data_IF_838519774632
#
_entry.id   IF_838519774632
#
_cell.length_a   1.000
_cell.length_b   1.000
_cell.length_c   1.000
_cell.angle_alpha   90.00
_cell.angle_beta   90.00
_cell.angle_gamma   90.00
#
_symmetry.space_group_name_H-M   'P 1'
#
loop_
_entity.id
_entity.type
_entity.pdbx_description
1 polymer ?
#
# COMPACT_ATOMS: atom_id res chain seq x y z
N UNK A 1 61.34 -48.37 -22.09
CA UNK A 1 61.09 -48.62 -20.54
C UNK A 1 60.08 -47.27 -20.59
N UNK A 2 58.97 -48.41 -19.51
CA UNK A 2 57.41 -47.85 -19.36
C UNK A 2 57.91 -46.97 -17.80
N UNK A 3 57.89 -45.68 -17.90
CA UNK A 3 58.11 -44.97 -16.81
C UNK A 3 57.10 -45.05 -16.36
N UNK A 4 56.91 -45.81 -14.48
CA UNK A 4 55.97 -45.77 -13.84
C UNK A 4 55.55 -44.22 -13.48
N UNK A 5 54.27 -44.12 -13.74
CA UNK A 5 53.62 -43.04 -13.55
C UNK A 5 53.18 -42.87 -11.73
N UNK A 6 53.87 -42.05 -11.79
CA UNK A 6 54.04 -41.44 -10.08
C UNK A 6 52.28 -41.66 -9.74
N UNK A 7 51.83 -42.37 -8.56
CA UNK A 7 50.50 -43.02 -8.40
C UNK A 7 50.21 -42.03 -7.54
N UNK A 8 51.57 -41.05 -6.88
CA UNK A 8 50.85 -39.66 -5.78
C UNK A 8 50.79 -38.78 -6.41
N UNK A 9 51.08 -38.29 -7.75
CA UNK A 9 50.14 -37.17 -7.89
C UNK A 9 48.89 -37.39 -8.43
N UNK A 10 48.11 -38.20 -8.91
CA UNK A 10 47.10 -38.70 -8.94
C UNK A 10 45.91 -38.91 -7.99
N UNK A 11 47.14 -39.52 -6.57
CA UNK A 11 45.80 -39.20 -5.49
C UNK A 11 45.86 -37.91 -4.71
N UNK A 12 47.18 -36.85 -4.83
CA UNK A 12 46.70 -35.87 -4.29
C UNK A 12 45.77 -35.11 -5.23
N UNK A 13 45.81 -35.05 -6.10
CA UNK A 13 44.92 -34.52 -7.04
C UNK A 13 43.36 -34.44 -6.59
N UNK A 14 43.23 -35.48 -6.61
CA UNK A 14 41.58 -36.50 -6.01
C UNK A 14 41.18 -36.21 -5.00
N UNK A 15 42.62 -36.18 -3.80
CA UNK A 15 41.91 -35.68 -2.47
C UNK A 15 41.62 -34.40 -2.26
N UNK A 16 42.62 -33.55 -3.00
CA UNK A 16 42.58 -32.04 -3.18
C UNK A 16 41.09 -31.52 -3.58
N UNK A 17 40.23 -32.19 -4.33
CA UNK A 17 39.45 -32.03 -5.49
C UNK A 17 37.98 -32.61 -4.63
N UNK A 18 38.41 -33.86 -3.53
CA UNK A 18 37.00 -34.02 -2.29
C UNK A 18 37.05 -33.44 -1.49
N UNK A 19 38.22 -33.17 -1.30
CA UNK A 19 38.30 -31.68 -0.15
C UNK A 19 37.46 -30.38 0.03
N UNK A 20 38.02 -29.91 -1.19
CA UNK A 20 37.29 -28.80 -2.04
C UNK A 20 35.96 -28.98 -2.30
N UNK A 21 35.59 -30.16 -2.60
CA UNK A 21 33.52 -30.53 -2.77
C UNK A 21 33.19 -30.41 -1.70
N UNK A 22 34.03 -31.16 -0.26
CA UNK A 22 33.10 -31.50 0.69
C UNK A 22 33.47 -30.16 1.31
N UNK A 23 34.12 -29.34 1.44
CA UNK A 23 34.33 -27.80 2.17
C UNK A 23 33.21 -26.97 1.37
N UNK A 24 32.89 -26.78 -0.23
CA UNK A 24 32.09 -26.13 -0.66
C UNK A 24 30.47 -27.26 -0.24
N UNK A 25 30.61 -28.14 0.05
CA UNK A 25 29.22 -28.91 0.36
C UNK A 25 28.65 -28.34 1.84
N UNK A 26 29.84 -28.11 2.71
CA UNK A 26 29.41 -28.19 4.08
C UNK A 26 29.26 -26.06 4.02
N UNK A 27 30.08 -25.27 3.07
CA UNK A 27 29.52 -23.93 3.04
C UNK A 27 28.24 -23.53 2.28
N UNK A 28 27.74 -24.39 1.38
CA UNK A 28 26.50 -24.31 0.75
C UNK A 28 25.11 -24.66 2.28
N UNK A 29 25.70 -25.58 3.06
CA UNK A 29 24.86 -26.53 4.01
C UNK A 29 24.73 -25.47 5.10
N UNK A 30 26.20 -25.01 4.97
CA UNK A 30 25.90 -23.25 6.10
C UNK A 30 25.20 -22.48 5.75
N UNK A 31 24.94 -22.33 4.55
CA UNK A 31 24.38 -20.83 3.87
C UNK A 31 22.97 -21.50 4.09
N UNK A 32 22.29 -22.22 3.70
CA UNK A 32 21.10 -22.57 3.90
C UNK A 32 20.33 -22.86 5.13
N UNK A 33 21.42 -23.45 5.73
CA UNK A 33 20.71 -22.96 7.77
C UNK A 33 20.91 -21.68 8.11
N UNK A 34 22.23 -20.57 7.81
CA UNK A 34 21.97 -19.88 7.97
C UNK A 34 20.82 -18.39 7.52
N UNK A 35 20.28 -19.10 6.11
CA UNK A 35 19.29 -18.40 5.37
C UNK A 35 17.71 -18.94 5.78
N UNK A 36 17.56 -19.99 6.17
CA UNK A 36 16.35 -20.89 7.03
C UNK A 36 16.24 -20.15 8.39
N UNK A 37 17.57 -20.19 9.36
CA UNK A 37 17.21 -19.61 10.14
C UNK A 37 16.96 -18.07 10.58
N UNK A 38 17.43 -16.81 9.23
CA UNK A 38 17.07 -16.08 9.35
C UNK A 38 15.23 -15.20 8.95
N UNK A 39 15.50 -16.58 7.77
CA UNK A 39 13.58 -16.39 7.35
C UNK A 39 12.44 -17.09 8.69
N UNK A 40 13.05 -17.81 9.76
CA UNK A 40 12.63 -18.15 10.74
C UNK A 40 12.37 -17.13 11.25
N UNK A 41 13.50 -15.94 11.70
CA UNK A 41 13.53 -15.31 12.95
C UNK A 41 12.64 -14.21 12.32
N UNK A 42 12.74 -13.73 10.74
CA UNK A 42 12.05 -12.73 10.29
C UNK A 42 10.68 -12.59 10.30
N UNK A 43 10.22 -14.55 10.47
CA UNK A 43 8.45 -14.55 10.60
C UNK A 43 8.40 -14.29 11.74
N UNK A 44 8.77 -14.70 13.29
CA UNK A 44 8.98 -14.54 14.41
C UNK A 44 8.92 -12.94 14.86
N UNK A 45 9.73 -12.30 14.45
CA UNK A 45 9.90 -11.00 14.38
C UNK A 45 8.87 -9.68 14.15
N UNK A 46 8.16 -10.40 12.52
CA UNK A 46 6.83 -9.77 11.90
C UNK A 46 5.66 -10.25 12.71
N UNK A 47 5.83 -11.37 13.53
CA UNK A 47 4.66 -12.41 14.20
C UNK A 47 4.41 -11.69 15.43
N UNK A 48 5.89 -11.29 16.63
CA UNK A 48 5.72 -10.21 17.19
C UNK A 48 5.29 -9.17 17.21
N UNK A 49 5.37 -7.86 15.89
CA UNK A 49 5.27 -6.75 15.41
C UNK A 49 3.54 -6.98 15.82
N UNK A 50 3.19 -8.29 15.03
CA UNK A 50 1.61 -8.04 14.44
C UNK A 50 1.10 -8.36 16.01
N UNK A 51 1.93 -8.82 17.16
CA UNK A 51 1.16 -9.16 18.46
C UNK A 51 1.50 -8.35 19.22
N UNK A 52 1.70 -7.08 19.21
CA UNK A 52 2.35 -5.97 20.44
C UNK A 52 0.89 -4.91 20.32
N UNK A 53 0.33 -5.23 21.35
CA UNK A 53 -0.36 -4.50 21.83
C UNK A 53 -0.17 -2.52 22.06
N UNK A 54 -0.39 -1.97 21.30
CA UNK A 54 -0.10 -0.86 21.33
C UNK A 54 -0.20 0.67 22.31
N UNK A 55 -0.47 0.46 23.20
CA UNK A 55 -0.34 1.46 24.13
C UNK A 55 0.36 2.68 24.39
N UNK A 56 1.23 2.90 23.94
CA UNK A 56 2.06 4.25 23.75
C UNK A 56 2.96 4.42 22.05
N UNK A 57 2.51 5.74 21.89
CA UNK A 57 3.02 6.14 20.93
C UNK A 57 4.99 5.88 20.41
N UNK A 58 5.24 6.18 22.07
CA UNK A 58 6.72 6.44 22.16
C UNK A 58 7.41 4.84 22.29
N UNK A 59 6.68 3.68 22.45
CA UNK A 59 7.14 2.37 22.73
C UNK A 59 6.85 1.74 21.08
N UNK A 60 5.76 2.24 20.75
CA UNK A 60 5.83 2.00 18.72
C UNK A 60 6.99 2.44 18.04
N UNK A 61 7.03 3.78 18.41
CA UNK A 61 8.20 4.37 17.33
C UNK A 61 9.79 3.40 17.36
N UNK A 62 10.05 3.29 18.82
CA UNK A 62 11.20 2.74 19.16
C UNK A 62 11.41 1.10 18.54
N UNK A 63 10.52 0.54 18.81
CA UNK A 63 9.87 -0.84 18.70
C UNK A 63 10.57 -1.22 16.94
N UNK A 64 9.85 -0.30 16.38
CA UNK A 64 9.60 -0.52 15.16
C UNK A 64 10.78 0.33 14.20
N UNK A 65 11.48 1.19 14.83
CA UNK A 65 13.13 1.53 14.29
C UNK A 65 14.22 0.51 14.41
N UNK A 66 13.93 -0.21 15.63
CA UNK A 66 15.42 -1.11 16.18
C UNK A 66 14.83 -2.76 15.40
N UNK A 67 13.52 -3.18 15.60
CA UNK A 67 13.64 -4.11 14.65
C UNK A 67 13.43 -4.30 12.74
N UNK A 68 13.38 -2.57 12.53
CA UNK A 68 14.08 -2.51 11.08
C UNK A 68 15.47 -2.65 11.27
N UNK A 69 16.09 -1.78 11.80
CA UNK A 69 17.88 -2.07 11.91
C UNK A 69 18.34 -2.90 11.80
N UNK A 70 17.67 -4.09 12.66
CA UNK A 70 18.42 -5.24 13.02
C UNK A 70 17.71 -6.08 11.59
N UNK A 71 16.63 -6.14 11.18
CA UNK A 71 16.42 -6.87 9.52
C UNK A 71 17.48 -6.13 8.73
N UNK A 72 17.79 -4.70 8.56
CA UNK A 72 18.71 -4.47 7.75
C UNK A 72 20.42 -4.89 7.66
N UNK A 73 20.40 -4.90 8.78
CA UNK A 73 21.99 -5.23 9.34
C UNK A 73 22.34 -6.65 8.64
N UNK A 74 21.35 -7.87 9.28
CA UNK A 74 21.64 -9.08 8.79
C UNK A 74 21.08 -9.84 7.59
N UNK A 75 20.58 -8.72 6.67
CA UNK A 75 20.79 -8.68 5.23
C UNK A 75 21.92 -8.42 4.97
N UNK A 76 22.39 -7.33 5.15
CA UNK A 76 23.78 -6.90 4.99
C UNK A 76 24.74 -8.11 5.49
N UNK A 77 24.61 -8.45 6.50
CA UNK A 77 26.18 -9.68 6.64
C UNK A 77 25.74 -11.05 6.15
N UNK A 78 24.50 -11.54 5.59
CA UNK A 78 24.19 -12.21 4.55
C UNK A 78 24.90 -11.65 3.12
N UNK A 79 24.57 -10.89 2.90
CA UNK A 79 24.66 -9.63 1.29
C UNK A 79 26.79 -10.24 1.32
N UNK A 80 27.24 -9.78 2.39
CA UNK A 80 28.42 -9.78 2.33
C UNK A 80 29.26 -10.86 2.62
N UNK A 81 28.90 -12.10 3.21
CA UNK A 81 29.04 -12.92 3.39
C UNK A 81 29.00 -13.69 2.01
N UNK A 82 28.06 -13.65 1.63
CA UNK A 82 27.64 -14.53 -0.07
C UNK A 82 28.83 -13.64 -1.00
N UNK A 83 29.35 -12.20 -0.92
CA UNK A 83 29.88 -11.68 -1.55
C UNK A 83 31.41 -11.79 -1.51
N UNK A 84 31.61 -12.29 0.03
CA UNK A 84 33.09 -12.80 -0.20
C UNK A 84 33.32 -14.31 -0.34
N UNK A 85 32.05 -14.95 -0.07
CA UNK A 85 32.22 -16.43 -1.27
C UNK A 85 32.34 -16.13 -2.59
N UNK A 86 31.80 -15.35 -3.14
CA UNK A 86 32.28 -15.35 -4.43
C UNK A 86 33.63 -14.64 -4.59
N UNK A 87 33.78 -13.94 -4.01
CA UNK A 87 35.28 -13.49 -4.50
C UNK A 87 36.52 -14.23 -4.53
N UNK A 88 36.51 -15.30 -2.78
CA UNK A 88 37.18 -15.74 -2.85
C UNK A 88 37.40 -17.38 -3.87
N UNK A 89 36.13 -17.56 -4.12
CA UNK A 89 36.11 -19.07 -5.08
C UNK A 89 36.54 -18.65 -6.15
N UNK A 90 36.17 -17.46 -6.75
CA UNK A 90 36.77 -16.86 -8.32
C UNK A 90 38.19 -17.07 -8.48
N UNK A 91 39.12 -16.63 -6.68
CA UNK A 91 40.73 -16.67 -6.92
C UNK A 91 41.14 -18.03 -6.83
N UNK A 92 40.22 -19.07 -6.08
CA UNK A 92 40.64 -19.93 -5.98
C UNK A 92 40.46 -21.32 -7.35
N UNK A 93 39.35 -21.02 -8.06
CA UNK A 93 39.36 -21.68 -9.37
C UNK A 93 40.17 -21.33 -10.83
N UNK A 94 40.75 -19.44 -10.59
CA UNK A 94 41.77 -19.18 -11.34
C UNK A 94 43.14 -19.62 -10.97
N UNK A 95 43.64 -19.71 -9.70
CA UNK A 95 44.86 -20.75 -8.86
C UNK A 95 44.58 -22.35 -9.58
N UNK A 96 43.71 -22.90 -9.47
CA UNK A 96 43.29 -24.36 -10.01
C UNK A 96 43.08 -24.57 -11.48
N UNK A 97 42.66 -23.47 -12.50
CA UNK A 97 42.86 -23.16 -13.63
C UNK A 97 44.61 -22.75 -14.08
N UNK A 98 45.06 -21.99 -13.53
CA UNK A 98 45.94 -22.11 -13.72
C UNK A 98 47.26 -22.93 -13.79
N UNK A 99 47.00 -23.66 -12.28
CA UNK A 99 47.75 -24.94 -11.74
C UNK A 99 47.55 -26.14 -13.00
N UNK A 100 46.67 -25.58 -13.32
CA UNK A 100 46.24 -26.86 -14.41
C UNK A 100 46.51 -26.87 -15.51
N UNK A 101 46.89 -25.66 -16.23
CA UNK A 101 47.43 -25.26 -17.34
C UNK A 101 48.93 -25.14 -17.54
N UNK A 102 49.56 -24.88 -16.33
CA UNK A 102 51.01 -25.12 -16.17
C UNK A 102 51.44 -26.61 -15.88
N UNK A 103 50.75 -27.63 -15.39
CA UNK A 103 50.74 -28.95 -15.50
C UNK A 103 50.04 -29.68 -16.73
N UNK A 104 49.06 -28.94 -17.79
CA UNK A 104 49.54 -29.32 -19.41
C UNK A 104 50.72 -28.91 -19.91
N UNK A 105 51.42 -27.60 -20.14
CA UNK A 105 52.60 -27.34 -20.37
C UNK A 105 53.93 -28.47 -20.11
N UNK A 106 53.88 -29.36 -19.27
CA UNK A 106 54.81 -30.37 -18.96
C UNK A 106 54.47 -31.47 -19.49
N UNK A 107 54.59 -31.74 -20.86
CA UNK A 107 54.16 -32.88 -21.87
C UNK A 107 54.03 -34.02 -21.83
N UNK A 108 54.18 -34.52 -20.64
CA UNK A 108 54.04 -35.98 -20.17
C UNK A 108 53.26 -36.51 -18.81
N UNK A 109 52.06 -36.06 -18.75
CA UNK A 109 51.50 -36.46 -17.78
C UNK A 109 50.04 -36.67 -17.46
N UNK A 110 49.12 -35.73 -18.69
CA UNK A 110 47.59 -35.80 -18.49
C UNK A 110 46.97 -35.95 -20.10
N UNK A 111 46.09 -37.25 -19.33
CA UNK A 111 45.22 -37.60 -20.70
C UNK A 111 44.46 -36.78 -20.47
N UNK A 112 43.88 -36.12 -21.80
CA UNK A 112 43.19 -35.19 -22.20
C UNK A 112 41.32 -35.50 -21.96
N UNK A 113 41.12 -36.38 -21.41
CA UNK A 113 40.41 -36.94 -20.85
C UNK A 113 39.46 -36.52 -19.86
N UNK A 114 40.70 -37.14 -18.97
CA UNK A 114 40.82 -36.46 -17.80
C UNK A 114 40.37 -34.76 -17.39
N UNK A 115 41.47 -34.05 -17.64
CA UNK A 115 41.08 -32.49 -18.07
C UNK A 115 39.81 -32.04 -18.77
N UNK A 116 39.50 -32.32 -19.66
CA UNK A 116 37.93 -32.57 -20.03
C UNK A 116 37.06 -32.48 -18.63
N UNK A 117 36.71 -33.76 -18.09
CA UNK A 117 35.70 -34.13 -16.33
C UNK A 117 36.06 -33.26 -16.00
N UNK A 118 37.43 -33.09 -15.43
CA UNK A 118 38.03 -31.36 -14.33
C UNK A 118 37.05 -30.35 -14.73
N UNK A 119 37.32 -30.08 -16.12
CA UNK A 119 36.66 -28.55 -16.44
C UNK A 119 35.65 -28.93 -16.46
N UNK A 120 34.59 -29.92 -16.63
CA UNK A 120 33.30 -30.04 -16.93
C UNK A 120 32.38 -29.56 -15.03
N UNK A 121 32.95 -30.30 -14.56
CA UNK A 121 32.69 -29.99 -13.01
C UNK A 121 32.99 -28.83 -12.98
N UNK A 122 34.13 -28.26 -12.72
CA UNK A 122 34.30 -26.85 -12.99
C UNK A 122 33.43 -25.75 -13.35
N UNK A 123 33.01 -26.34 -14.39
CA UNK A 123 31.65 -25.52 -15.38
C UNK A 123 30.41 -25.56 -14.68
N UNK A 124 29.95 -26.78 -14.08
CA UNK A 124 28.95 -27.45 -13.32
C UNK A 124 29.17 -26.50 -11.92
N UNK A 125 29.90 -26.41 -10.90
CA UNK A 125 29.97 -25.65 -9.81
C UNK A 125 29.86 -24.19 -10.42
N UNK A 126 30.12 -23.65 -11.11
CA UNK A 126 29.91 -22.24 -11.85
C UNK A 126 28.67 -21.85 -11.51
N UNK A 127 28.05 -22.72 -12.44
CA UNK A 127 26.23 -22.42 -13.25
C UNK A 127 26.02 -22.43 -11.72
N UNK A 128 25.99 -23.69 -10.55
CA UNK A 128 25.27 -24.08 -9.22
C UNK A 128 25.55 -22.75 -8.71
N UNK A 129 26.73 -22.23 -8.74
CA UNK A 129 27.04 -20.92 -7.41
C UNK A 129 26.10 -19.47 -8.19
N UNK A 130 26.07 -19.23 -9.53
CA UNK A 130 25.74 -18.36 -10.47
C UNK A 130 24.17 -18.34 -9.96
N UNK A 131 23.25 -19.86 -9.96
CA UNK A 131 22.20 -19.56 -9.94
C UNK A 131 21.80 -19.95 -8.28
N UNK A 132 22.43 -19.89 -7.44
CA UNK A 132 22.53 -19.75 -6.08
C UNK A 132 22.29 -18.22 -5.73
N UNK A 133 23.41 -17.36 -6.40
CA UNK A 133 23.17 -16.09 -5.96
C UNK A 133 21.69 -15.30 -6.85
N UNK A 134 21.57 -15.96 -7.72
CA UNK A 134 19.96 -15.55 -8.37
C UNK A 134 18.89 -15.56 -7.55
N UNK A 135 19.17 -16.75 -6.81
CA UNK A 135 17.96 -17.01 -5.80
C UNK A 135 17.93 -15.82 -4.73
N UNK A 136 18.73 -15.89 -4.13
CA UNK A 136 19.62 -14.85 -2.89
C UNK A 136 18.87 -13.43 -3.03
N UNK A 137 19.60 -12.82 -4.35
CA UNK A 137 19.27 -11.78 -5.06
C UNK A 137 17.48 -11.37 -4.79
N UNK A 138 16.88 -12.96 -5.54
CA UNK A 138 15.23 -12.68 -5.78
C UNK A 138 14.68 -12.71 -4.16
N UNK A 139 15.14 -13.40 -3.46
CA UNK A 139 14.98 -13.45 -2.13
C UNK A 139 14.91 -12.30 -0.98
N UNK A 140 15.87 -11.51 -1.42
CA UNK A 140 16.22 -10.13 -0.65
C UNK A 140 15.26 -9.36 -1.10
N UNK A 141 14.93 -8.98 -2.93
CA UNK A 141 14.31 -8.06 -3.30
C UNK A 141 13.05 -8.26 -2.73
N UNK A 142 12.42 -9.61 -2.63
CA UNK A 142 11.22 -9.73 -2.39
C UNK A 142 11.01 -9.18 -0.61
N UNK A 143 12.36 -9.53 0.43
CA UNK A 143 11.99 -9.61 1.49
C UNK A 143 11.95 -7.38 2.39
N UNK A 144 12.54 -6.81 0.70
CA UNK A 144 12.66 -5.70 0.82
C UNK A 144 11.39 -4.98 0.56
N UNK A 145 10.70 -5.44 -0.59
CA UNK A 145 9.47 -5.29 -0.70
C UNK A 145 8.34 -5.42 0.15
N UNK A 146 7.99 -6.50 1.00
CA UNK A 146 7.81 -6.73 2.52
C UNK A 146 7.77 -6.05 3.50
N UNK A 147 8.88 -5.15 3.40
CA UNK A 147 9.34 -4.35 4.93
C UNK A 147 8.38 -2.94 4.21
N UNK A 148 9.02 -2.55 2.85
CA UNK A 148 8.09 -1.51 2.67
C UNK A 148 6.90 -1.63 2.56
N UNK A 149 6.20 -2.58 2.63
CA UNK A 149 4.47 -2.79 2.25
C UNK A 149 4.04 -2.59 4.30
N UNK A 150 4.97 -3.46 4.97
CA UNK A 150 4.63 -3.42 6.41
C UNK A 150 4.80 -1.67 6.92
N UNK A 151 5.84 -1.55 6.84
CA UNK A 151 6.34 0.26 6.76
C UNK A 151 4.72 1.13 6.80
N UNK A 152 4.31 1.05 5.13
CA UNK A 152 3.46 1.60 5.07
C UNK A 152 1.94 1.37 5.82
N UNK A 153 2.00 0.07 5.77
CA UNK A 153 0.67 -0.34 6.52
C UNK A 153 0.68 0.34 8.18
N UNK A 154 1.88 -0.22 9.26
CA UNK A 154 2.29 0.58 9.74
C UNK A 154 1.86 2.37 10.15
N UNK A 155 2.25 2.98 9.28
CA UNK A 155 2.10 4.25 9.02
C UNK A 155 0.58 4.76 8.58
N UNK A 156 -0.36 4.00 8.18
CA UNK A 156 -1.31 4.05 7.57
C UNK A 156 -2.43 3.79 9.40
N UNK A 157 -2.28 3.16 9.64
CA UNK A 157 -2.39 2.90 11.26
C UNK A 157 -2.33 3.72 12.34
N UNK A 158 -0.58 4.41 12.24
CA UNK A 158 -0.36 5.39 12.94
C UNK A 158 -1.11 6.63 12.37
N UNK A 159 -1.12 6.85 11.48
CA UNK A 159 -2.57 7.94 11.05
C UNK A 159 -3.78 8.02 11.45
N UNK A 160 -4.30 6.65 11.22
CA UNK A 160 -5.92 6.58 11.99
C UNK A 160 -6.01 6.60 12.93
N UNK A 161 -4.73 6.19 14.12
CA UNK A 161 -5.14 6.60 15.53
C UNK A 161 -4.93 7.60 16.25
N UNK A 162 -4.12 8.69 15.51
CA UNK A 162 -3.78 9.84 15.47
C UNK A 162 -5.36 11.16 15.00
N UNK A 163 -5.91 10.32 13.89
CA UNK A 163 -7.26 11.02 13.28
C UNK A 163 -8.06 10.47 14.44
N UNK A 164 -8.10 9.51 15.23
CA UNK A 164 -9.09 8.97 16.35
C UNK A 164 -8.97 10.12 17.24
N UNK A 165 -7.79 10.40 17.85
CA UNK A 165 -7.26 11.21 19.24
C UNK A 165 -7.53 13.00 18.75
N UNK A 166 -7.35 13.13 17.43
CA UNK A 166 -7.77 14.56 16.95
C UNK A 166 -9.46 15.00 16.86
N UNK A 167 -10.15 13.94 16.45
CA UNK A 167 -11.53 13.83 16.38
C UNK A 167 -11.91 13.89 17.71
N UNK A 168 -11.79 13.17 18.28
CA UNK A 168 -12.25 13.19 19.82
C UNK A 168 -12.30 14.38 20.73
N UNK A 169 -10.75 14.91 20.49
CA UNK A 169 -10.37 16.13 21.18
C UNK A 169 -11.19 17.67 20.26
N UNK A 170 -11.58 17.54 19.34
CA UNK A 170 -12.50 18.26 18.70
C UNK A 170 -13.56 18.65 18.70
N UNK A 171 -14.54 17.19 19.05
CA UNK A 171 -15.44 16.80 19.53
C UNK A 171 -16.02 17.26 20.79
N UNK A 172 -14.87 17.35 21.67
CA UNK A 172 -15.82 17.68 23.08
C UNK A 172 -16.33 18.92 23.51
N UNK A 173 -15.89 20.20 23.24
CA UNK A 173 -16.46 21.16 23.00
C UNK A 173 -17.89 21.37 21.96
N UNK A 174 -18.25 20.20 21.45
CA UNK A 174 -19.05 20.63 20.23
C UNK A 174 -20.95 20.88 20.36
N UNK A 175 -21.51 21.70 21.31
CA UNK A 175 -22.71 21.15 21.85
C UNK A 175 -23.72 21.25 20.49
N UNK A 176 -23.41 21.42 19.13
CA UNK A 176 -24.62 20.76 17.99
C UNK A 176 -24.29 19.56 17.92
N UNK A 177 -22.92 18.66 17.99
CA UNK A 177 -22.96 17.26 17.79
C UNK A 177 -23.46 16.31 18.93
N UNK A 178 -24.85 16.35 19.10
CA UNK A 178 -25.72 16.02 20.20
C UNK A 178 -25.31 13.82 19.92
N UNK A 179 -24.84 13.37 19.23
CA UNK A 179 -24.49 11.85 19.26
C UNK A 179 -23.43 12.18 18.67
N UNK A 180 -22.42 11.11 19.11
CA UNK A 180 -21.32 11.50 18.91
C UNK A 180 -20.61 9.81 19.42
N UNK A 181 -21.66 8.62 19.17
CA UNK A 181 -21.54 7.54 18.44
C UNK A 181 -20.72 7.16 17.12
N UNK A 182 -19.85 6.95 16.84
CA UNK A 182 -19.88 6.48 15.62
C UNK A 182 -19.16 5.09 15.39
N UNK A 183 -19.77 4.90 14.33
CA UNK A 183 -19.11 3.06 14.16
C UNK A 183 -18.42 2.77 13.27
N UNK A 184 -16.97 3.50 13.40
CA UNK A 184 -16.28 3.31 12.32
C UNK A 184 -15.47 2.27 11.94
N UNK A 185 -15.89 0.89 11.94
CA UNK A 185 -15.57 -0.42 11.24
C UNK A 185 -15.25 -0.75 10.29
N UNK A 186 -14.92 -1.74 9.25
CA UNK A 186 -14.94 -2.47 8.59
C UNK A 186 -14.83 -1.32 7.31
N UNK A 187 -16.42 -1.23 6.33
CA UNK A 187 -16.54 -1.18 5.45
C UNK A 187 -16.94 0.62 5.41
N UNK A 188 -17.42 1.07 6.48
CA UNK A 188 -18.41 2.29 6.70
C UNK A 188 -17.05 3.10 6.79
N UNK A 189 -16.94 4.95 6.98
CA UNK A 189 -16.27 5.82 7.03
C UNK A 189 -15.08 5.43 8.17
N UNK A 190 -13.83 5.47 7.68
CA UNK A 190 -13.03 5.80 9.16
C UNK A 190 -12.91 7.07 9.72
N UNK A 191 -11.63 7.08 10.94
CA UNK A 191 -11.45 8.29 11.58
C UNK A 191 -10.90 9.78 11.20
N UNK A 192 -9.95 8.84 10.01
CA UNK A 192 -9.58 10.56 8.92
C UNK A 192 -10.50 10.94 8.24
N UNK A 193 -11.46 10.50 7.43
CA UNK A 193 -12.66 10.81 6.74
C UNK A 193 -13.36 11.56 7.77
N UNK A 194 -14.38 11.11 8.69
CA UNK A 194 -15.06 11.56 9.47
C UNK A 194 -14.43 13.10 10.26
N UNK A 195 -13.08 12.94 10.67
CA UNK A 195 -12.03 14.03 11.38
C UNK A 195 -11.75 15.55 10.18
N UNK A 196 -12.13 14.91 9.07
CA UNK A 196 -11.86 15.67 7.90
C UNK A 196 -12.92 17.04 7.43
N UNK A 197 -14.24 15.62 7.28
CA UNK A 197 -15.78 16.06 7.54
C UNK A 197 -15.99 16.98 8.51
N UNK A 198 -15.61 16.73 10.11
CA UNK A 198 -16.02 17.14 10.87
C UNK A 198 -15.27 18.72 10.76
N UNK A 199 -14.19 18.62 10.53
CA UNK A 199 -13.65 20.46 10.37
C UNK A 199 -14.00 21.09 8.64
N UNK A 200 -14.35 20.61 8.23
CA UNK A 200 -15.19 21.70 7.05
C UNK A 200 -16.53 21.62 7.39
N UNK A 201 -17.49 21.11 7.95
CA UNK A 201 -18.76 21.47 8.53
C UNK A 201 -18.53 22.27 9.39
N UNK A 202 -17.28 22.38 10.78
CA UNK A 202 -17.49 23.16 11.85
C UNK A 202 -16.62 24.45 11.27
N UNK A 203 -15.78 24.82 10.10
CA UNK A 203 -14.94 25.82 9.96
C UNK A 203 -15.51 26.37 9.00
N UNK A 204 -15.71 25.65 7.51
CA UNK A 204 -16.00 26.45 6.85
C UNK A 204 -17.55 26.62 6.31
N UNK A 205 -18.41 26.11 7.15
CA UNK A 205 -19.68 25.79 7.00
C UNK A 205 -20.75 26.32 5.97
N UNK A 206 -20.49 24.64 5.25
CA UNK A 206 -21.42 24.86 4.09
C UNK A 206 -22.71 25.00 3.94
N UNK A 207 -23.33 25.57 3.47
CA UNK A 207 -24.69 25.72 3.39
C UNK A 207 -25.84 24.52 2.46
N UNK A 208 -25.13 23.99 1.23
CA UNK A 208 -25.83 22.88 0.26
C UNK A 208 -24.84 21.92 0.29
N UNK A 209 -25.41 20.75 0.93
CA UNK A 209 -24.73 19.72 0.84
C UNK A 209 -25.11 18.78 -0.26
N UNK A 210 -24.30 17.95 -0.76
CA UNK A 210 -24.77 16.83 -1.28
C UNK A 210 -24.08 15.79 -1.29
N UNK A 211 -24.55 14.27 -0.13
CA UNK A 211 -23.78 13.11 0.04
C UNK A 211 -23.90 11.86 -0.80
N UNK A 212 -23.29 11.50 -1.57
CA UNK A 212 -23.22 10.11 -2.28
C UNK A 212 -23.27 9.09 -1.48
N UNK A 213 -23.83 8.29 -1.25
CA UNK A 213 -23.66 6.86 -0.12
C UNK A 213 -24.30 7.59 1.19
N UNK A 214 -25.29 6.55 2.29
CA UNK A 214 -25.75 7.06 2.94
C UNK A 214 -24.95 5.98 3.70
N UNK A 215 -24.24 6.55 5.54
CA UNK A 215 -23.75 6.13 6.39
C UNK A 215 -23.04 6.86 7.55
N UNK A 216 -22.15 6.27 8.10
CA UNK A 216 -21.85 7.84 9.08
C UNK A 216 -21.54 8.80 8.80
N UNK A 217 -21.02 9.10 8.04
CA UNK A 217 -20.83 10.78 7.40
C UNK A 217 -22.32 11.28 7.57
N UNK A 218 -23.07 10.40 6.95
CA UNK A 218 -24.98 10.63 6.70
C UNK A 218 -25.34 11.66 8.51
N UNK A 219 -24.68 10.36 9.44
CA UNK A 219 -25.20 10.67 10.47
C UNK A 219 -24.32 12.50 11.42
N UNK A 220 -23.15 12.51 10.56
CA UNK A 220 -22.03 14.01 11.39
C UNK A 220 -23.07 15.05 10.30
N UNK A 221 -23.09 14.96 8.48
CA UNK A 221 -23.82 15.99 7.95
C UNK A 221 -25.29 16.16 8.27
N UNK A 222 -26.27 15.64 8.72
CA UNK A 222 -27.66 15.66 9.40
C UNK A 222 -27.45 16.06 10.87
N UNK A 223 -26.76 15.86 11.15
CA UNK A 223 -26.45 16.88 13.29
C UNK A 223 -25.76 18.09 12.67
N UNK A 224 -25.05 18.59 11.50
CA UNK A 224 -24.71 19.60 11.14
C UNK A 224 -25.68 20.24 10.52
N UNK A 225 -27.12 19.75 9.78
CA UNK A 225 -27.63 20.59 9.31
C UNK A 225 -28.89 20.83 10.60
N UNK A 226 -29.47 19.95 11.29
CA UNK A 226 -30.44 20.06 12.50
C UNK A 226 -30.05 21.39 13.12
N UNK A 227 -28.40 20.80 14.00
CA UNK A 227 -28.22 21.72 15.03
C UNK A 227 -26.77 22.32 15.17
N UNK A 228 -26.41 22.77 13.66
CA UNK A 228 -25.46 23.93 13.80
C UNK A 228 -25.48 24.69 12.91
N UNK A 229 -25.86 24.72 11.64
CA UNK A 229 -26.33 25.40 10.32
C UNK A 229 -27.71 25.37 10.53
N UNK A 230 -28.66 26.32 10.54
CA UNK A 230 -30.49 26.34 10.25
C UNK A 230 -30.33 26.83 9.21
N UNK A 231 -29.56 27.06 8.00
CA UNK A 231 -29.99 27.70 6.60
C UNK A 231 -28.94 26.57 5.58
N UNK A 232 -28.49 25.34 6.69
CA UNK A 232 -28.08 24.34 5.63
C UNK A 232 -29.07 23.58 5.06
N UNK A 233 -28.55 22.90 3.98
CA UNK A 233 -29.28 21.78 3.60
C UNK A 233 -28.53 20.55 3.21
N UNK A 234 -29.42 19.59 3.24
CA UNK A 234 -28.57 17.81 2.79
C UNK A 234 -29.23 17.71 2.09
N UNK A 235 -28.86 16.84 1.05
CA UNK A 235 -29.89 15.81 -0.03
C UNK A 235 -28.71 14.97 0.06
N UNK A 236 -29.04 13.03 0.49
CA UNK A 236 -28.37 12.15 0.97
C UNK A 236 -28.93 11.94 -0.48
N UNK A 237 -27.83 10.73 -1.27
CA UNK A 237 -28.30 9.81 -2.42
C UNK A 237 -27.98 8.33 -2.07
N UNK A 238 -28.57 7.33 -2.07
CA UNK A 238 -28.82 5.98 -1.55
C UNK A 238 -29.31 5.29 -2.76
N UNK A 239 -28.90 4.34 -3.37
CA UNK A 239 -29.43 3.30 -3.89
C UNK A 239 -30.12 1.73 -3.28
N UNK A 240 -29.47 2.08 -2.19
CA UNK A 240 -30.80 0.69 -0.70
C UNK A 240 -31.50 0.86 -0.16
N UNK A 241 -32.59 0.43 -0.68
CA UNK A 241 -34.18 1.02 -0.14
C UNK A 241 -33.93 0.22 1.51
N UNK A 242 -33.25 -1.10 1.63
CA UNK A 242 -33.45 -1.70 3.34
C UNK A 242 -32.30 -1.05 3.96
N UNK A 243 -30.99 -0.37 3.36
CA UNK A 243 -29.99 0.41 4.33
C UNK A 243 -30.54 1.90 4.59
N UNK A 244 -31.74 2.22 3.62
CA UNK A 244 -32.65 3.75 4.03
C UNK A 244 -32.72 3.45 5.11
N UNK A 245 -33.91 2.44 5.20
CA UNK A 245 -34.79 2.17 6.22
C UNK A 245 -34.32 1.59 7.80
N UNK A 246 -33.31 1.36 7.74
CA UNK A 246 -32.14 0.92 8.83
C UNK A 246 -31.38 2.00 9.50
N UNK A 247 -31.19 2.79 8.51
CA UNK A 247 -30.08 3.96 8.76
C UNK A 247 -30.83 5.13 9.32
N UNK A 248 -32.35 5.66 8.57
CA UNK A 248 -32.72 6.78 8.59
C UNK A 248 -32.90 7.12 9.89
N UNK A 249 -33.56 6.03 10.76
CA UNK A 249 -34.32 6.48 11.93
C UNK A 249 -33.07 6.40 13.30
N UNK A 250 -31.70 6.55 13.15
CA UNK A 250 -30.50 7.24 13.66
C UNK A 250 -30.27 8.67 13.09
N UNK A 251 -30.78 8.73 11.86
CA UNK A 251 -30.59 10.55 11.83
C UNK A 251 -31.51 11.77 12.41
N UNK A 252 -30.65 12.70 12.56
CA UNK A 252 -32.13 13.84 12.92
C UNK A 252 -32.73 14.17 12.25
N UNK A 253 -33.84 13.76 10.97
CA UNK A 253 -34.14 14.08 9.99
C UNK A 253 -34.92 15.70 10.36
N UNK A 254 -35.28 16.28 9.50
CA UNK A 254 -35.95 17.56 9.30
C UNK A 254 -36.02 17.86 7.84
N UNK A 255 -37.11 18.99 7.48
CA UNK A 255 -37.19 19.50 6.35
C UNK A 255 -36.61 19.70 5.26
N UNK A 256 -35.27 19.77 5.65
CA UNK A 256 -33.81 20.44 5.22
C UNK A 256 -32.89 18.90 4.77
N UNK A 257 -32.94 18.36 5.82
CA UNK A 257 -32.24 16.91 5.11
C UNK A 257 -33.35 16.13 4.23
N UNK A 258 -32.96 15.58 3.32
CA UNK A 258 -33.67 14.79 2.30
C UNK A 258 -33.27 13.65 1.88
N UNK A 259 -33.75 12.11 1.64
CA UNK A 259 -33.15 11.52 1.49
C UNK A 259 -33.43 10.75 0.10
N UNK A 260 -32.55 10.46 -1.17
CA UNK A 260 -33.35 9.86 -2.37
C UNK A 260 -32.90 8.95 -2.45
N UNK A 261 -33.75 7.53 -2.65
CA UNK A 261 -33.38 6.57 -3.40
C UNK A 261 -33.24 6.53 -4.83
N UNK A 262 -31.72 6.49 -5.30
CA UNK A 262 -31.93 6.68 -6.34
C UNK A 262 -31.19 4.85 -7.05
N UNK A 263 -32.01 4.47 -7.64
CA UNK A 263 -31.57 3.52 -8.39
C UNK A 263 -29.95 3.10 -9.39
N UNK A 264 -29.24 2.37 -9.39
CA UNK A 264 -28.16 2.11 -10.19
C UNK A 264 -28.31 1.97 -11.58
N UNK A 265 -28.15 2.44 -12.78
CA UNK A 265 -27.50 2.12 -14.09
C UNK A 265 -26.04 2.16 -14.64
N UNK A 266 -26.27 0.45 -15.09
CA UNK A 266 -24.42 0.08 -15.94
C UNK A 266 -24.20 1.19 -17.17
N UNK A 267 -23.27 1.06 -17.13
CA UNK A 267 -22.29 1.39 -18.51
C UNK A 267 -21.30 1.11 -18.08
N UNK A 268 -20.62 0.77 -19.71
CA UNK A 268 -19.25 0.21 -20.35
C UNK A 268 -18.30 1.63 -20.01
N UNK A 269 -17.27 1.21 -19.41
CA UNK A 269 -16.05 2.17 -19.57
C UNK A 269 -14.59 1.51 -19.92
N UNK A 270 -14.00 1.86 -21.02
CA UNK A 270 -12.74 1.02 -21.37
C UNK A 270 -12.81 -0.68 -21.62
N UNK A 271 -14.02 -1.02 -21.84
CA UNK A 271 -14.62 -2.51 -21.87
C UNK A 271 -15.08 -3.16 -20.42
N UNK A 272 -15.05 -2.47 -19.48
CA UNK A 272 -15.35 -2.90 -17.91
C UNK A 272 -16.27 -2.47 -17.73
N UNK A 273 -17.70 -3.07 -17.03
CA UNK A 273 -18.69 -2.68 -16.66
C UNK A 273 -18.63 -1.87 -15.66
N UNK A 274 -19.22 -0.72 -15.29
CA UNK A 274 -19.33 0.37 -14.27
C UNK A 274 -20.89 0.53 -14.18
N UNK A 275 -21.01 1.04 -12.90
CA UNK A 275 -22.63 1.41 -12.53
C UNK A 275 -22.66 2.94 -12.03
N UNK A 276 -23.53 3.67 -11.83
CA UNK A 276 -23.54 5.25 -11.54
C UNK A 276 -25.60 5.25 -11.17
N UNK A 277 -25.45 6.15 -10.39
CA UNK A 277 -26.63 6.71 -9.96
C UNK A 277 -27.52 6.88 -10.94
N UNK A 278 -28.61 6.49 -11.47
CA UNK A 278 -29.70 6.54 -12.54
C UNK A 278 -30.56 7.95 -12.27
N UNK A 279 -30.47 9.04 -13.20
CA UNK A 279 -31.55 10.00 -13.32
C UNK A 279 -31.23 11.24 -12.23
N UNK A 280 -29.91 11.11 -11.51
CA UNK A 280 -29.25 11.76 -10.43
C UNK A 280 -29.89 13.34 -11.08
N UNK A 281 -29.65 13.57 -12.04
CA UNK A 281 -29.62 15.23 -12.90
C UNK A 281 -31.37 15.25 -12.30
N UNK A 282 -31.79 14.60 -12.30
CA UNK A 282 -33.62 14.99 -11.84
C UNK A 282 -33.67 15.34 -10.34
N UNK A 283 -32.95 15.00 -9.70
CA UNK A 283 -32.90 15.06 -8.08
C UNK A 283 -32.45 16.03 -7.57
N UNK A 284 -30.97 16.16 -8.21
CA UNK A 284 -30.45 17.57 -8.00
C UNK A 284 -30.61 19.00 -8.79
N UNK A 285 -31.62 18.81 -9.80
CA UNK A 285 -31.93 19.67 -10.64
C UNK A 285 -31.60 21.15 -10.07
N UNK A 286 -31.21 22.08 -10.87
CA UNK A 286 -31.10 23.79 -10.46
C UNK A 286 -30.37 23.94 -8.55
N UNK A 287 -30.18 22.63 -8.23
CA UNK A 287 -29.29 22.65 -7.10
C UNK A 287 -27.43 23.16 -7.28
N UNK A 288 -27.39 24.05 -6.64
CA UNK A 288 -25.73 24.19 -6.24
C UNK A 288 -25.34 23.81 -5.03
N UNK A 289 -24.28 23.02 -5.14
CA UNK A 289 -23.69 22.65 -3.40
C UNK A 289 -22.31 23.00 -3.41
N UNK A 290 -22.03 23.11 -1.76
CA UNK A 290 -20.75 23.85 -1.69
C UNK A 290 -19.70 22.59 -0.90
N UNK A 291 -20.41 21.77 -0.81
CA UNK A 291 -20.31 20.47 -0.51
C UNK A 291 -20.58 19.13 -0.39
N UNK A 292 -19.42 18.56 -1.77
CA UNK A 292 -19.67 17.09 -1.80
C UNK A 292 -19.15 16.09 -1.55
N UNK A 293 -19.63 15.10 -1.24
CA UNK A 293 -19.29 13.93 -0.58
C UNK A 293 -19.29 12.77 -1.78
N UNK A 294 -18.44 12.07 -1.82
CA UNK A 294 -18.39 11.27 -2.60
C UNK A 294 -18.13 9.72 -2.15
N UNK A 295 -18.89 8.64 -1.75
CA UNK A 295 -18.75 8.13 -1.04
C UNK A 295 -19.57 6.42 -1.86
N UNK A 296 -20.40 6.97 -2.70
CA UNK A 296 -21.11 6.07 -3.03
C UNK A 296 -21.26 6.34 -4.55
N UNK A 297 -21.82 5.18 -5.29
CA UNK A 297 -22.28 4.13 -4.89
C UNK A 297 -21.33 2.83 -5.00
N UNK A 298 -21.04 1.78 -4.59
CA UNK A 298 -20.11 0.92 -4.17
C UNK A 298 -18.95 0.94 -5.40
N UNK A 299 -17.34 1.13 -4.98
CA UNK A 299 -16.55 1.29 -6.48
C UNK A 299 -16.13 0.13 -6.74
N UNK A 300 -16.25 -1.32 -5.66
CA UNK A 300 -15.69 -2.12 -5.81
C UNK A 300 -15.33 -2.83 -7.26
N UNK A 301 -14.28 -3.09 -7.79
CA UNK A 301 -13.91 -3.94 -9.14
C UNK A 301 -14.52 -3.09 -10.87
N UNK A 302 -14.52 -1.73 -10.36
CA UNK A 302 -15.00 -0.50 -11.55
C UNK A 302 -13.52 0.17 -11.85
N UNK A 303 -13.73 0.62 -13.22
CA UNK A 303 -12.66 1.47 -13.36
C UNK A 303 -13.21 2.79 -13.24
N UNK A 304 -14.16 3.11 -13.06
CA UNK A 304 -14.95 4.53 -13.09
C UNK A 304 -15.90 4.47 -12.50
N UNK A 305 -15.91 4.37 -10.74
CA UNK A 305 -17.14 4.35 -9.93
C UNK A 305 -17.00 5.44 -9.68
N UNK A 306 -18.58 5.76 -8.83
CA UNK A 306 -18.48 6.99 -8.88
C UNK A 306 -18.75 8.45 -9.58
N UNK A 307 -18.80 7.94 -10.82
CA UNK A 307 -18.71 9.06 -12.03
C UNK A 307 -19.64 9.80 -12.06
N UNK A 308 -21.09 9.98 -11.43
CA UNK A 308 -21.84 10.87 -11.34
C UNK A 308 -21.08 12.35 -10.89
N UNK A 309 -20.08 12.30 -10.31
CA UNK A 309 -19.01 13.49 -9.69
C UNK A 309 -18.57 14.73 -10.90
N UNK A 310 -18.61 13.68 -11.91
CA UNK A 310 -18.04 14.14 -13.52
C UNK A 310 -19.11 15.15 -13.81
N UNK A 311 -20.46 14.89 -13.72
CA UNK A 311 -21.96 15.04 -14.11
C UNK A 311 -22.01 16.44 -12.96
N UNK A 312 -21.88 16.65 -11.89
CA UNK A 312 -21.82 17.51 -10.60
C UNK A 312 -21.35 18.59 -10.67
N UNK A 313 -19.90 18.50 -11.42
CA UNK A 313 -18.88 19.52 -11.39
C UNK A 313 -19.35 20.60 -12.71
N UNK A 314 -19.74 19.81 -14.07
CA UNK A 314 -20.71 20.82 -14.74
C UNK A 314 -21.85 21.61 -14.57
N UNK A 315 -22.71 20.73 -13.66
CA UNK A 315 -24.14 21.77 -13.98
C UNK A 315 -24.39 21.90 -12.01
N UNK A 316 -24.13 21.30 -11.15
CA UNK A 316 -24.33 21.23 -9.65
C UNK A 316 -23.34 21.67 -8.80
N UNK A 317 -22.39 22.16 -8.84
CA UNK A 317 -21.46 22.77 -8.59
C UNK A 317 -21.37 24.20 -8.03
N UNK A 318 -21.26 24.98 -6.96
CA UNK A 318 -21.39 26.27 -6.04
C UNK A 318 -19.64 26.22 -7.08
N UNK A 319 -19.87 27.96 -6.83
CA UNK A 319 -18.71 29.39 -7.32
C UNK A 319 -17.23 28.46 -5.90
N UNK A 320 -17.99 28.91 -5.14
CA UNK A 320 -17.21 28.17 -3.29
C UNK A 320 -17.14 26.69 -3.21
N UNK A 321 -16.62 25.67 -3.06
CA UNK A 321 -16.66 24.39 -3.28
C UNK A 321 -15.82 23.61 -2.41
N UNK A 322 -16.05 22.49 -1.70
CA UNK A 322 -15.58 21.46 -1.42
C UNK A 322 -15.94 19.99 -1.76
N UNK A 323 -15.21 19.13 -2.17
CA UNK A 323 -15.25 17.74 -3.15
C UNK A 323 -14.26 17.11 -2.15
N UNK A 324 -14.75 16.11 -1.35
CA UNK A 324 -14.31 15.09 -0.74
C UNK A 324 -14.70 13.74 -1.19
N UNK A 325 -13.53 12.72 -1.59
CA UNK A 325 -13.40 11.42 -2.29
C UNK A 325 -13.14 10.27 -1.22
N UNK A 326 -13.77 9.62 -0.88
CA UNK A 326 -13.46 8.56 0.01
C UNK A 326 -12.36 7.44 -1.10
N UNK A 327 -12.30 6.55 -0.08
CA UNK A 327 -11.40 4.96 -0.95
C UNK A 327 -10.47 5.52 -2.05
N UNK A 328 -9.63 6.51 -1.90
CA UNK A 328 -9.12 7.59 -3.07
C UNK A 328 -7.78 6.72 -2.90
N UNK A 329 -7.58 5.72 -2.26
CA UNK A 329 -6.25 4.71 -2.92
C UNK A 329 -6.45 3.30 -3.59
N UNK A 330 -7.84 3.30 -4.22
CA UNK A 330 -7.95 2.52 -5.25
C UNK A 330 -8.30 2.99 -6.57
N UNK A 331 -7.73 2.48 -7.63
CA UNK A 331 -7.15 2.56 -8.82
C UNK A 331 -8.30 3.31 -9.58
N UNK A 332 -9.76 2.66 -9.49
CA UNK A 332 -10.76 3.08 -10.02
C UNK A 332 -10.99 4.95 -9.40
N UNK A 333 -11.04 4.82 -8.26
CA UNK A 333 -11.62 6.01 -7.36
C UNK A 333 -10.17 7.28 -8.20
N UNK A 334 -9.32 6.72 -8.45
CA UNK A 334 -8.09 7.30 -8.70
C UNK A 334 -8.61 7.93 -10.22
N UNK A 335 -8.60 7.41 -10.65
CA UNK A 335 -9.06 7.36 -11.97
C UNK A 335 -10.47 8.62 -12.39
N UNK A 336 -11.32 8.54 -11.17
CA UNK A 336 -12.54 9.32 -11.25
C UNK A 336 -12.43 10.49 -10.87
N UNK A 337 -11.23 10.71 -9.85
CA UNK A 337 -10.47 12.16 -9.05
C UNK A 337 -10.00 12.69 -10.47
N UNK A 338 -8.81 11.61 -11.39
CA UNK A 338 -8.45 12.58 -12.44
C UNK A 338 -9.59 12.88 -13.56
N UNK A 339 -10.26 12.54 -13.89
CA UNK A 339 -11.45 13.33 -14.57
C UNK A 339 -12.14 13.75 -14.46
N UNK A 340 -12.98 13.84 -12.81
CA UNK A 340 -13.08 15.31 -12.21
C UNK A 340 -12.20 16.81 -12.27
N UNK A 341 -10.95 16.10 -11.78
CA UNK A 341 -10.09 17.44 -12.00
C UNK A 341 -9.62 17.96 -13.76
N UNK A 342 -9.67 16.86 -14.60
CA UNK A 342 -9.52 17.41 -15.66
C UNK A 342 -10.66 18.04 -16.23
N UNK A 343 -11.81 18.21 -15.74
CA UNK A 343 -13.44 19.10 -15.92
C UNK A 343 -13.36 19.97 -15.47
N UNK A 344 -12.89 20.28 -14.15
CA UNK A 344 -12.46 21.60 -13.78
C UNK A 344 -11.33 22.19 -14.06
N UNK A 345 -10.23 21.59 -15.09
CA UNK A 345 -9.61 22.11 -15.47
C UNK A 345 -10.18 22.76 -17.18
N UNK A 346 -10.79 21.80 -17.59
CA UNK A 346 -11.31 22.16 -18.48
C UNK A 346 -12.59 23.49 -18.69
N UNK A 347 -13.49 23.36 -17.83
CA UNK A 347 -14.26 24.66 -17.20
C UNK A 347 -13.35 25.47 -16.61
N UNK A 348 -12.31 25.96 -16.77
CA UNK A 348 -11.23 27.26 -16.20
C UNK A 348 -11.43 27.29 -15.01
N UNK A 349 -11.93 26.45 -13.99
CA UNK A 349 -12.35 26.41 -12.34
C UNK A 349 -11.09 26.44 -11.88
N UNK A 350 -10.43 27.59 -11.19
CA UNK A 350 -8.93 27.08 -9.86
C UNK A 350 -9.75 26.49 -8.56
N UNK A 351 -8.87 25.94 -8.78
CA UNK A 351 -8.66 24.70 -7.55
C UNK A 351 -7.85 24.49 -7.00
N UNK A 352 -7.65 23.69 -5.75
CA UNK A 352 -6.34 23.18 -5.38
C UNK A 352 -6.65 21.68 -4.34
N UNK A 353 -5.66 21.18 -4.39
CA UNK A 353 -6.03 19.90 -3.81
C UNK A 353 -5.17 18.86 -2.85
N UNK A 354 -5.67 18.46 -1.99
CA UNK A 354 -5.01 17.60 -0.45
C UNK A 354 -5.57 15.78 -0.51
N UNK A 355 -4.68 15.24 -0.45
CA UNK A 355 -4.52 14.26 0.17
C UNK A 355 -4.32 13.84 1.66
N UNK A 356 -5.21 13.16 2.18
CA UNK A 356 -5.26 12.17 3.27
C UNK A 356 -4.79 11.27 3.66
N UNK A 357 -3.85 10.50 4.42
CA UNK A 357 -3.42 8.97 3.97
C UNK A 357 -3.84 8.41 5.38
N UNK A 358 -4.54 7.29 5.58
CA UNK A 358 -4.74 6.25 6.86
C UNK A 358 -5.12 4.52 6.56
N UNK A 359 -6.07 4.59 7.15
CA UNK A 359 -6.82 3.13 7.12
C UNK A 359 -7.12 2.95 5.25
N UNK A 360 -7.85 4.20 4.88
CA UNK A 360 -8.25 4.71 3.59
C UNK A 360 -8.05 6.16 3.60
N UNK A 361 -7.62 6.14 2.20
CA UNK A 361 -7.23 7.64 2.07
C UNK A 361 -8.57 8.53 1.72
N UNK A 362 -8.67 9.69 1.81
CA UNK A 362 -9.44 10.69 1.52
C UNK A 362 -8.36 11.30 0.59
N UNK A 363 -9.12 11.60 -1.29
CA UNK A 363 -8.85 12.99 -1.43
C UNK A 363 -9.79 13.89 -1.78
N UNK A 364 -9.17 15.61 -1.63
CA UNK A 364 -10.19 16.64 -1.45
C UNK A 364 -9.88 17.84 -2.33
N UNK A 365 -10.69 17.96 -2.88
CA UNK A 365 -10.36 19.53 -3.83
C UNK A 365 -11.53 20.72 -3.23
N UNK A 366 -10.44 21.38 -3.50
CA UNK A 366 -10.89 22.79 -2.31
C UNK A 366 -11.31 24.03 -3.98
N UNK A 367 -12.10 24.68 -3.87
CA UNK A 367 -12.32 26.10 -4.85
C UNK A 367 -11.27 27.17 -4.36
N UNK A 368 -10.47 27.96 -4.97
CA UNK A 368 -9.71 29.28 -4.59
C UNK A 368 -10.10 29.62 -3.51
N UNK A 369 -11.36 29.92 -3.12
CA UNK A 369 -11.78 30.67 -1.91
C UNK A 369 -12.06 29.72 -0.43
N UNK A 370 -11.91 28.25 -1.05
CA UNK A 370 -11.30 27.22 0.53
C UNK A 370 -10.04 26.70 0.62
N UNK A 371 -9.15 27.27 -0.53
CA UNK A 371 -8.26 26.77 0.08
C UNK A 371 -7.45 27.17 1.41
N UNK A 372 -7.73 27.98 2.37
CA UNK A 372 -7.47 27.80 3.58
C UNK A 372 -7.98 26.91 4.26
N UNK A 373 -9.08 25.70 3.85
CA UNK A 373 -9.32 24.63 4.65
C UNK A 373 -8.50 23.35 4.37
N UNK A 374 -7.46 23.65 3.49
CA UNK A 374 -6.31 22.57 3.57
C UNK A 374 -5.19 22.49 5.07
N UNK A 375 -5.70 23.72 5.61
CA UNK A 375 -4.88 23.31 6.72
C UNK A 375 -5.83 22.81 7.83
N UNK A 376 -7.28 23.10 8.14
CA UNK A 376 -7.78 22.40 9.04
C UNK A 376 -7.53 20.83 9.67
#
# INVERSE_FOLDING_TARGET
MKKKIDHSVKYNLGENFEELRREFKENILSLDKALNSTQISLQNDLAELKSVDFLTRQSFEKASLDTHQNILDRLRDVYEGVRNLNFAKDADLKALVSDLYLKLEDKNVVDANNVAEILEKILVCKMDTQNAIKTLEGIQNKAIENIEEVKLQQYKNYSELNFADLLHDSMQNRDWLKDKNFSLYLGAANYSFIYTLFRVLDNVNPQNILEMGMGQTSKLTSQYVAYKNQNATLDIIENDADWIDIYQSQLPLNERVKIHLCNLEFFEFKGVENRKYRALDNVIKDKKYNLVIVDGPLGSRQLLPRSNIIDIVMSNLADDFIIIFDDAERKGEQETISQTKAKLTELGIEFTTQQRDALKSQFIIFSKSFNFARYL
#
